data_IF_010463914342
#
_entry.id   IF_010463914342
#
_cell.length_a   1.000
_cell.length_b   1.000
_cell.length_c   1.000
_cell.angle_alpha   90.00
_cell.angle_beta   90.00
_cell.angle_gamma   90.00
#
_symmetry.space_group_name_H-M   'P 1'
#
loop_
_entity.id
_entity.type
_entity.pdbx_description
1 polymer ?
#
# COMPACT_ATOMS: atom_id res chain seq x y z
N UNK A 1 -21.83 41.16 -7.71
CA UNK A 1 -20.44 39.91 -8.22
C UNK A 1 -19.12 40.55 -7.42
N UNK A 2 -18.84 39.80 -6.84
CA UNK A 2 -18.06 38.33 -6.74
C UNK A 2 -17.73 37.86 -5.71
N UNK A 3 -18.21 37.80 -4.44
CA UNK A 3 -17.33 37.66 -3.36
C UNK A 3 -17.30 36.21 -2.99
N UNK A 4 -17.57 35.34 -4.05
CA UNK A 4 -18.21 33.93 -3.60
C UNK A 4 -16.69 32.77 -4.54
N UNK A 5 -16.29 33.78 -5.58
CA UNK A 5 -14.19 33.36 -6.15
C UNK A 5 -13.36 33.18 -4.94
N UNK A 6 -12.88 33.62 -3.96
CA UNK A 6 -12.54 33.63 -3.02
C UNK A 6 -12.31 32.47 -1.63
N UNK A 7 -13.20 31.78 -1.65
CA UNK A 7 -13.65 30.54 -0.72
C UNK A 7 -13.55 29.48 -0.95
N UNK A 8 -12.75 29.12 -2.51
CA UNK A 8 -12.65 27.56 -2.80
C UNK A 8 -11.04 27.81 -2.65
N UNK A 9 -10.26 28.10 -2.10
CA UNK A 9 -8.71 28.64 -1.95
C UNK A 9 -8.55 28.27 -0.45
N UNK A 10 -9.39 27.40 0.61
CA UNK A 10 -9.24 27.43 1.59
C UNK A 10 -9.58 26.09 2.59
N UNK A 11 -9.64 25.12 1.14
CA UNK A 11 -10.28 24.11 2.21
C UNK A 11 -9.36 22.56 1.70
N UNK A 12 -7.87 22.63 1.33
CA UNK A 12 -7.28 21.47 0.78
C UNK A 12 -6.21 21.28 2.41
N UNK A 13 -6.50 20.94 2.96
CA UNK A 13 -5.37 20.78 3.99
C UNK A 13 -4.34 20.11 3.39
N UNK A 14 -3.27 20.51 3.17
CA UNK A 14 -1.86 19.53 2.22
C UNK A 14 -1.59 18.18 3.05
N UNK A 15 -1.13 17.35 2.99
CA UNK A 15 -1.02 15.90 3.01
C UNK A 15 0.62 16.08 4.03
N UNK A 16 0.39 15.50 4.90
CA UNK A 16 1.54 15.57 5.67
C UNK A 16 2.52 14.99 5.13
N UNK A 17 4.24 15.48 4.52
CA UNK A 17 5.01 15.28 4.10
C UNK A 17 5.20 13.70 4.10
N UNK A 18 5.59 13.27 5.10
CA UNK A 18 5.61 11.95 4.65
C UNK A 18 4.53 10.52 4.12
N UNK A 19 3.01 11.31 4.32
CA UNK A 19 1.71 10.85 3.84
C UNK A 19 2.17 10.96 2.23
N UNK A 20 2.65 12.20 2.00
CA UNK A 20 3.15 12.44 0.61
C UNK A 20 4.00 11.57 -0.27
N UNK A 21 5.23 11.26 0.75
CA UNK A 21 6.12 10.58 0.19
C UNK A 21 5.68 9.24 0.00
N UNK A 22 4.94 8.23 0.72
CA UNK A 22 4.66 7.08 1.16
C UNK A 22 3.42 6.83 0.30
N UNK A 23 2.44 7.49 -0.40
CA UNK A 23 1.55 7.56 -1.31
C UNK A 23 2.38 7.64 -2.86
N UNK A 24 3.66 8.40 -2.74
CA UNK A 24 4.46 8.29 -3.95
C UNK A 24 5.35 7.32 -4.07
N UNK A 25 5.69 6.21 -3.14
CA UNK A 25 6.64 5.19 -3.07
C UNK A 25 5.10 3.98 -3.65
N UNK A 26 4.25 4.09 -2.61
CA UNK A 26 3.46 2.95 -3.07
C UNK A 26 2.69 2.70 -4.41
N UNK A 27 2.53 4.11 -5.16
CA UNK A 27 2.90 4.42 -6.91
C UNK A 27 3.56 3.64 -7.82
N UNK A 28 5.00 3.99 -7.07
CA UNK A 28 6.17 3.59 -8.01
C UNK A 28 6.08 2.05 -8.18
N UNK A 29 5.59 1.36 -6.29
CA UNK A 29 5.37 -0.55 -6.56
C UNK A 29 4.57 -1.02 -7.48
N UNK A 30 3.34 0.37 -7.14
CA UNK A 30 2.03 -0.69 -7.83
C UNK A 30 2.24 -0.25 -9.22
N UNK A 31 2.55 0.95 -10.52
CA UNK A 31 3.28 0.83 -11.74
C UNK A 31 3.77 -0.25 -12.38
N UNK A 32 4.87 -1.02 -11.22
CA UNK A 32 5.75 -1.77 -11.59
C UNK A 32 5.71 -3.20 -10.95
N UNK A 33 4.69 -3.20 -10.36
CA UNK A 33 3.86 -4.94 -9.94
C UNK A 33 4.27 -6.13 -10.18
N UNK A 34 4.29 -5.78 -11.48
CA UNK A 34 4.33 -6.89 -12.65
C UNK A 34 5.98 -7.16 -13.11
N UNK A 35 7.15 -6.47 -12.77
CA UNK A 35 8.13 -6.38 -13.39
C UNK A 35 9.07 -7.44 -13.30
N UNK A 36 9.80 -7.85 -14.28
CA UNK A 36 10.97 -8.82 -14.22
C UNK A 36 12.15 -8.19 -14.38
N UNK A 37 12.63 -7.20 -14.20
CA UNK A 37 13.50 -6.24 -13.75
C UNK A 37 13.33 -5.20 -12.69
N UNK A 38 13.39 -5.83 -11.35
CA UNK A 38 13.36 -4.87 -10.03
C UNK A 38 14.39 -3.74 -9.97
N UNK A 39 15.72 -4.04 -10.62
CA UNK A 39 16.60 -3.23 -10.04
C UNK A 39 16.58 -1.53 -10.70
N UNK A 40 15.99 -1.23 -11.30
CA UNK A 40 15.40 0.09 -11.90
C UNK A 40 14.51 0.87 -10.90
N UNK A 41 13.74 -0.11 -10.10
CA UNK A 41 12.81 -0.04 -9.18
C UNK A 41 12.64 0.62 -8.05
N UNK A 42 13.98 -0.45 -7.51
CA UNK A 42 14.51 -0.37 -5.88
C UNK A 42 15.60 0.95 -6.47
N UNK A 43 16.12 1.11 -7.03
CA UNK A 43 17.20 2.44 -7.54
C UNK A 43 16.20 3.93 -7.52
N UNK A 44 15.43 3.99 -8.10
CA UNK A 44 14.13 5.00 -8.24
C UNK A 44 13.23 5.13 -6.19
N UNK A 45 13.02 3.92 -5.88
CA UNK A 45 12.23 4.32 -4.71
C UNK A 45 13.56 4.52 -3.69
N UNK A 46 15.00 4.04 -3.59
CA UNK A 46 15.30 4.86 -2.90
C UNK A 46 15.82 6.45 -3.34
N UNK A 47 16.26 6.51 -4.36
CA UNK A 47 16.43 7.97 -4.97
C UNK A 47 15.05 8.82 -4.54
N UNK A 48 13.57 8.78 -4.34
CA UNK A 48 12.78 8.98 -3.89
C UNK A 48 12.81 9.24 -2.96
N UNK A 49 13.18 8.12 -1.94
CA UNK A 49 13.21 8.74 -0.16
C UNK A 49 14.18 9.28 0.29
N UNK A 50 15.09 9.55 -0.65
CA UNK A 50 16.19 10.05 -0.10
C UNK A 50 16.91 9.85 1.36
N UNK A 51 16.57 10.53 2.10
CA UNK A 51 17.43 10.29 3.76
C UNK A 51 16.00 9.47 4.55
N UNK A 52 14.98 10.22 3.80
CA UNK A 52 13.30 9.19 4.63
C UNK A 52 13.45 7.68 4.35
N UNK A 53 14.42 7.08 4.62
CA UNK A 53 14.65 5.49 4.43
C UNK A 53 13.74 4.90 5.45
N UNK A 54 13.41 5.45 6.71
CA UNK A 54 12.18 4.68 7.60
C UNK A 54 11.09 4.72 6.91
N UNK A 55 10.29 6.20 6.22
CA UNK A 55 9.60 6.24 5.28
C UNK A 55 9.49 5.03 4.48
N UNK A 56 10.56 5.18 3.67
CA UNK A 56 10.73 4.11 2.29
C UNK A 56 11.21 2.37 2.66
N UNK A 57 11.04 2.29 4.28
CA UNK A 57 11.05 0.59 4.99
C UNK A 57 9.93 0.51 4.94
N UNK A 58 8.96 1.16 5.46
CA UNK A 58 7.40 0.86 6.22
C UNK A 58 6.92 1.04 5.08
N UNK A 59 6.64 1.84 4.27
CA UNK A 59 5.68 1.70 2.60
C UNK A 59 6.12 0.37 1.58
N UNK A 60 7.60 0.33 1.54
CA UNK A 60 7.70 -0.45 0.70
C UNK A 60 7.69 -2.06 1.13
N UNK A 61 8.03 -2.11 2.22
CA UNK A 61 7.63 -3.38 3.38
C UNK A 61 6.25 -3.97 3.08
N UNK A 62 5.57 -2.73 3.55
CA UNK A 62 4.29 -3.11 3.77
C UNK A 62 3.46 -3.63 2.56
N UNK A 63 3.91 -2.85 1.71
CA UNK A 63 3.34 -3.30 -0.04
C UNK A 63 4.12 -4.69 -0.30
N UNK A 64 5.19 -5.14 -0.28
CA UNK A 64 5.91 -6.27 -0.12
C UNK A 64 4.89 -7.66 0.56
N UNK A 65 4.93 -7.01 1.61
CA UNK A 65 3.83 -8.34 2.41
C UNK A 65 2.42 -8.33 2.16
N UNK A 66 1.77 -7.18 1.47
CA UNK A 66 0.43 -7.24 1.16
C UNK A 66 0.57 -7.83 -0.36
N UNK A 67 1.14 -7.90 -1.29
CA UNK A 67 1.44 -8.34 -2.74
C UNK A 67 1.75 -9.79 -2.77
N UNK A 68 2.70 -10.22 -2.04
CA UNK A 68 3.44 -11.54 -1.71
C UNK A 68 2.51 -12.56 -2.55
N UNK A 69 2.81 -13.03 -3.88
CA UNK A 69 2.07 -13.66 -4.85
C UNK A 69 2.78 -14.00 -5.73
N UNK A 70 2.64 -15.16 -6.47
CA UNK A 70 3.98 -15.62 -7.47
C UNK A 70 3.69 -14.74 -8.63
N UNK A 71 2.82 -13.88 -8.87
CA UNK A 71 3.07 -12.78 -10.24
C UNK A 71 3.86 -11.66 -8.90
N UNK A 72 4.06 -11.65 -8.18
CA UNK A 72 4.56 -9.87 -8.06
C UNK A 72 6.33 -10.73 -7.13
N UNK A 73 6.01 -11.59 -7.32
CA UNK A 73 7.40 -12.86 -6.38
C UNK A 73 8.46 -11.88 -6.56
N UNK A 74 9.10 -11.25 -7.72
CA UNK A 74 9.99 -10.90 -8.27
C UNK A 74 10.25 -9.48 -7.56
N UNK A 75 9.34 -8.66 -7.49
CA UNK A 75 9.38 -7.30 -7.32
C UNK A 75 9.46 -7.60 -5.70
N UNK A 76 8.53 -8.08 -4.84
CA UNK A 76 9.06 -8.40 -3.37
C UNK A 76 10.08 -8.69 -3.23
N UNK A 77 10.49 -9.90 -3.55
CA UNK A 77 11.72 -10.40 -3.27
C UNK A 77 13.06 -9.03 -3.34
N UNK A 78 12.74 -8.65 -4.46
CA UNK A 78 14.02 -7.43 -4.39
C UNK A 78 13.32 -6.21 -3.77
N UNK A 79 12.66 -5.78 -3.09
CA UNK A 79 12.30 -4.86 -2.19
C UNK A 79 12.74 -5.39 -0.80
N UNK A 80 12.60 -6.67 -0.45
CA UNK A 80 12.77 -7.44 1.18
C UNK A 80 14.94 -7.49 1.11
N UNK A 81 15.21 -7.96 0.00
CA UNK A 81 16.50 -7.65 -0.25
C UNK A 81 17.38 -6.55 -0.53
N UNK A 82 16.91 -5.68 -0.99
CA UNK A 82 17.36 -4.16 -1.13
C UNK A 82 17.17 -3.03 -0.67
N UNK A 83 16.24 -3.24 0.49
CA UNK A 83 15.42 -2.01 0.89
C UNK A 83 15.98 -2.81 2.74
N UNK A 84 16.56 -1.67 3.15
CA UNK A 84 16.84 -1.86 4.56
C UNK A 84 15.68 -1.38 5.44
N UNK A 85 15.10 -2.64 6.13
CA UNK A 85 14.25 -2.56 6.98
C UNK A 85 13.03 -2.54 6.82
N UNK A 86 12.89 -3.17 5.23
CA UNK A 86 11.43 -3.17 4.99
C UNK A 86 11.25 -4.52 5.52
N UNK A 87 11.73 -5.28 5.43
CA UNK A 87 11.53 -6.78 5.75
C UNK A 87 10.81 -7.22 7.14
N UNK A 88 10.98 -6.06 8.35
CA UNK A 88 10.35 -6.00 9.55
C UNK A 88 9.03 -5.23 9.22
N UNK A 89 8.86 -4.88 8.16
CA UNK A 89 7.44 -4.38 7.92
C UNK A 89 6.08 -5.37 7.07
N UNK A 90 6.89 -6.66 6.45
CA UNK A 90 6.18 -7.53 5.77
C UNK A 90 5.17 -7.63 6.03
N UNK A 91 5.15 -8.77 7.56
CA UNK A 91 4.10 -9.17 8.21
C UNK A 91 3.08 -8.33 8.99
N UNK A 92 3.27 -7.09 8.69
CA UNK A 92 2.46 -5.88 8.86
C UNK A 92 1.39 -5.81 7.32
N UNK A 93 1.93 -5.68 6.37
CA UNK A 93 1.28 -5.76 4.77
C UNK A 93 0.54 -6.94 4.91
N UNK A 94 1.24 -8.51 5.51
CA UNK A 94 0.05 -9.30 4.90
C UNK A 94 -1.05 -9.21 5.95
N UNK A 95 -0.68 -9.54 7.23
CA UNK A 95 -1.58 -9.08 8.20
C UNK A 95 -2.87 -8.33 7.98
N UNK A 96 -2.93 -7.07 6.78
CA UNK A 96 -3.27 -6.41 6.24
C UNK A 96 -4.36 -7.31 4.88
N UNK A 97 -3.84 -8.25 3.99
CA UNK A 97 -4.06 -8.89 3.46
C UNK A 97 -5.13 -9.95 3.60
N UNK A 98 -4.49 -10.48 4.84
CA UNK A 98 -5.70 -11.88 5.65
C UNK A 98 -7.14 -10.99 6.53
N UNK A 99 -6.70 -9.76 6.22
CA UNK A 99 -7.75 -9.42 7.06
C UNK A 99 -9.52 -9.82 6.25
N UNK A 100 -10.08 -10.07 6.95
CA UNK A 100 -11.66 -10.30 6.60
C UNK A 100 -12.16 -8.97 5.14
N UNK A 101 -12.49 -9.09 4.17
CA UNK A 101 -13.45 -8.14 3.17
C UNK A 101 -14.27 -7.33 4.56
N UNK A 102 -14.76 -5.78 4.45
CA UNK A 102 -14.93 -5.41 5.00
C UNK A 102 -16.49 -5.58 4.16
N UNK A 103 -17.69 -5.84 4.90
CA UNK A 103 -18.81 -6.15 4.26
C UNK A 103 -19.84 -5.70 5.79
N UNK A 104 -21.13 -5.52 5.36
CA UNK A 104 -22.21 -5.24 5.98
C UNK A 104 -22.27 -6.45 6.96
N UNK A 105 -22.46 -6.29 8.17
CA UNK A 105 -22.73 -7.91 8.72
C UNK A 105 -23.97 -7.89 8.66
N UNK A 106 -24.47 -9.12 7.95
CA UNK A 106 -25.51 -9.47 7.58
C UNK A 106 -25.87 -11.05 6.52
N UNK A 107 -25.06 -11.39 5.74
CA UNK A 107 -24.73 -12.51 5.33
C UNK A 107 -24.15 -13.51 5.92
N UNK A 108 -24.59 -14.08 7.57
CA UNK A 108 -24.51 -15.24 7.86
C UNK A 108 -24.55 -16.07 7.06
N UNK A 109 -24.06 -17.75 7.45
CA UNK A 109 -24.74 -18.78 6.48
C UNK A 109 -25.74 -18.52 6.30
N UNK A 110 -26.23 -18.60 4.56
CA UNK A 110 -27.41 -18.69 4.28
C UNK A 110 -28.56 -19.34 4.85
N UNK A 111 -30.01 -18.47 5.72
CA UNK A 111 -30.79 -19.57 6.39
C UNK A 111 -31.52 -20.89 5.79
N UNK A 112 -30.93 -21.99 6.55
CA UNK A 112 -31.34 -23.67 6.66
C UNK A 112 -32.98 -23.37 7.19
N UNK A 113 -33.97 -23.99 5.92
CA UNK A 113 -34.62 -23.87 7.32
C UNK A 113 -35.35 -25.17 7.79
N UNK A 114 -35.38 -25.31 9.07
CA UNK A 114 -35.59 -26.51 9.78
C UNK A 114 -36.89 -27.46 8.69
N UNK A 115 -35.94 -29.05 8.74
CA UNK A 115 -36.76 -30.14 7.98
C UNK A 115 -37.83 -30.30 8.80
N UNK A 116 -38.72 -30.33 8.02
CA UNK A 116 -40.28 -30.43 8.68
C UNK A 116 -40.31 -31.89 9.36
N UNK A 117 -40.34 -32.65 10.36
CA UNK A 117 -40.99 -33.95 10.84
C UNK A 117 -41.72 -34.68 10.14
#
# INVERSE_FOLDING_TARGET
MSAVARSLRGMSRPLHPDVKLGIHLSAICSRNRYTRDPGPVIAELLQVAGDRGDVLAFEAGRWAGYYDDEHTAVLVAAIIEGIPGAADWAPVGRAKRSAPAHGTTGFGPAYVPPKPR
#
